data_IF_578473347788
#
_entry.id   IF_578473347788
#
_cell.length_a   1.000
_cell.length_b   1.000
_cell.length_c   1.000
_cell.angle_alpha   90.00
_cell.angle_beta   90.00
_cell.angle_gamma   90.00
#
_symmetry.space_group_name_H-M   'P 1'
#
loop_
_entity.id
_entity.type
_entity.pdbx_description
1 polymer ?
#
# COMPACT_ATOMS: atom_id res chain seq x y z
N UNK A 1 -20.25 47.03 27.55
CA UNK A 1 -19.46 46.56 26.41
C UNK A 1 -19.03 45.07 26.80
N UNK A 2 -20.21 44.07 27.07
CA UNK A 2 -19.84 42.68 27.38
C UNK A 2 -20.86 41.78 26.13
N UNK A 3 -21.83 42.35 25.44
CA UNK A 3 -21.78 40.72 24.17
C UNK A 3 -21.47 41.11 23.04
N UNK A 4 -20.59 41.80 23.27
CA UNK A 4 -19.20 41.45 22.42
C UNK A 4 -18.28 40.39 22.26
N UNK A 5 -17.90 39.80 23.66
CA UNK A 5 -17.01 38.75 24.11
C UNK A 5 -17.88 37.59 23.45
N UNK A 6 -19.01 37.31 23.31
CA UNK A 6 -19.59 36.09 23.64
C UNK A 6 -19.35 35.21 21.91
N UNK A 7 -18.97 36.10 21.16
CA UNK A 7 -18.91 35.61 19.80
C UNK A 7 -17.49 35.17 19.33
N UNK A 8 -16.59 35.44 20.07
CA UNK A 8 -15.28 35.08 19.76
C UNK A 8 -14.66 34.00 19.96
N UNK A 9 -16.03 33.21 21.23
CA UNK A 9 -15.69 31.75 21.93
C UNK A 9 -15.82 30.85 20.96
N UNK A 10 -17.20 30.97 20.15
CA UNK A 10 -17.62 29.80 19.51
C UNK A 10 -17.03 29.29 18.62
N UNK A 11 -15.49 30.07 17.62
CA UNK A 11 -14.83 30.07 16.63
C UNK A 11 -14.04 29.12 17.29
N UNK A 12 -13.34 28.64 17.87
CA UNK A 12 -12.05 27.90 18.15
C UNK A 12 -12.27 26.61 18.67
N UNK A 13 -13.52 25.69 18.13
CA UNK A 13 -13.88 24.54 18.16
C UNK A 13 -13.60 24.09 16.67
N UNK A 14 -12.13 24.25 16.32
CA UNK A 14 -11.53 23.24 15.74
C UNK A 14 -12.01 22.15 15.98
N UNK A 15 -12.96 20.98 15.00
CA UNK A 15 -13.40 19.78 15.14
C UNK A 15 -12.13 19.50 13.89
N UNK A 16 -11.01 19.08 15.22
CA UNK A 16 -9.89 17.63 14.67
C UNK A 16 -10.84 16.79 14.19
N UNK A 17 -11.63 17.03 12.98
CA UNK A 17 -11.92 15.48 12.47
C UNK A 17 -10.61 14.70 12.48
N UNK A 18 -10.03 13.73 13.57
CA UNK A 18 -9.35 13.41 13.41
C UNK A 18 -8.98 12.13 12.57
N UNK A 19 -8.94 12.37 11.03
CA UNK A 19 -9.13 11.12 10.30
C UNK A 19 -8.67 9.72 11.45
N UNK A 20 -9.61 8.68 10.99
CA UNK A 20 -9.24 7.43 11.60
C UNK A 20 -8.62 6.67 10.83
N UNK A 21 -7.21 6.60 11.32
CA UNK A 21 -5.76 6.21 11.21
C UNK A 21 -6.57 4.33 10.06
N UNK A 22 -6.66 4.23 9.22
CA UNK A 22 -6.43 2.90 8.01
C UNK A 22 -5.84 1.83 9.28
N UNK A 23 -6.65 1.12 9.76
CA UNK A 23 -6.60 0.08 10.58
C UNK A 23 -5.75 -1.56 9.89
N UNK A 24 -4.40 -1.78 10.25
CA UNK A 24 -4.11 -3.11 9.99
C UNK A 24 -4.81 -3.69 10.03
N UNK A 25 -4.55 -5.30 9.33
CA UNK A 25 -4.67 -6.42 9.37
C UNK A 25 -4.13 -7.46 9.23
N UNK A 26 -3.19 -8.00 10.23
CA UNK A 26 -2.26 -9.27 9.72
C UNK A 26 -2.58 -10.46 8.84
N UNK A 27 -3.86 -10.69 9.04
CA UNK A 27 -4.86 -11.79 8.15
C UNK A 27 -4.91 -10.86 6.80
N UNK A 28 -5.24 -10.22 6.45
CA UNK A 28 -5.11 -9.79 5.24
C UNK A 28 -3.80 -9.55 4.39
N UNK A 29 -2.85 -8.93 5.21
CA UNK A 29 -1.16 -8.53 4.91
C UNK A 29 -0.44 -10.40 4.45
N UNK A 30 -1.00 -11.62 5.50
CA UNK A 30 -0.31 -12.87 5.19
C UNK A 30 -0.97 -13.05 4.18
N UNK A 31 -2.10 -13.49 3.81
CA UNK A 31 -3.22 -13.62 3.21
C UNK A 31 -2.84 -12.93 1.73
N UNK A 32 -2.07 -11.53 1.62
CA UNK A 32 -1.44 -11.12 -0.12
C UNK A 32 -0.12 -11.12 -0.43
N UNK A 33 0.60 -11.90 0.86
CA UNK A 33 2.27 -12.48 1.34
C UNK A 33 1.73 -13.96 0.57
N UNK A 34 1.02 -14.54 0.79
CA UNK A 34 0.94 -16.12 0.17
C UNK A 34 0.47 -16.18 -1.28
N UNK A 35 -1.01 -15.08 -1.64
CA UNK A 35 -1.55 -15.21 -3.18
C UNK A 35 -0.41 -14.50 -3.73
N UNK A 36 0.58 -13.51 -3.52
CA UNK A 36 1.90 -12.61 -4.27
C UNK A 36 2.89 -13.87 -4.26
N UNK A 37 3.20 -14.95 -4.29
CA UNK A 37 3.66 -15.64 -3.94
C UNK A 37 3.34 -17.29 -5.45
N UNK A 38 2.23 -17.63 -4.99
CA UNK A 38 1.39 -18.57 -5.71
C UNK A 38 1.34 -17.88 -7.03
N UNK A 39 0.92 -16.37 -7.01
CA UNK A 39 0.98 -15.91 -8.63
C UNK A 39 1.98 -15.91 -9.13
N UNK A 40 3.18 -15.17 -8.54
CA UNK A 40 4.21 -15.27 -9.06
C UNK A 40 4.83 -16.61 -9.63
N UNK A 41 4.51 -17.57 -8.69
CA UNK A 41 5.14 -18.94 -9.14
C UNK A 41 4.23 -19.32 -10.60
N UNK A 42 3.31 -18.85 -10.50
CA UNK A 42 2.01 -19.59 -11.85
C UNK A 42 1.88 -18.84 -12.83
N UNK A 43 2.23 -17.88 -12.66
CA UNK A 43 1.86 -16.78 -14.05
C UNK A 43 2.71 -15.46 -13.97
N UNK A 44 4.05 -15.62 -13.22
CA UNK A 44 4.73 -14.33 -13.41
C UNK A 44 4.50 -12.98 -12.71
N UNK A 45 5.61 -12.58 -12.82
CA UNK A 45 5.29 -10.95 -12.61
C UNK A 45 3.94 -10.41 -13.08
N UNK A 46 3.46 -10.52 -14.33
CA UNK A 46 2.15 -10.10 -14.82
C UNK A 46 1.03 -10.75 -14.09
N UNK A 47 1.31 -11.95 -14.14
CA UNK A 47 -0.18 -12.20 -13.10
C UNK A 47 -0.23 -11.86 -12.16
N UNK A 48 0.72 -11.31 -11.33
CA UNK A 48 0.52 -10.57 -9.95
C UNK A 48 -0.60 -9.19 -10.26
N UNK A 49 0.32 -8.34 -11.50
CA UNK A 49 -0.56 -7.10 -12.24
C UNK A 49 -1.46 -7.28 -12.30
N UNK A 50 -1.94 -8.43 -13.27
CA UNK A 50 -3.66 -8.76 -13.43
C UNK A 50 -4.19 -8.82 -11.86
N UNK A 51 -3.82 -9.58 -11.50
CA UNK A 51 -4.62 -9.98 -9.82
C UNK A 51 -4.43 -8.20 -9.25
N UNK A 52 -3.21 -7.37 -9.31
CA UNK A 52 -3.65 -5.85 -8.63
C UNK A 52 -5.08 -5.39 -9.25
N UNK A 53 -4.55 -4.99 -10.31
CA UNK A 53 -5.78 -4.88 -11.32
C UNK A 53 -7.54 -4.91 -11.28
N UNK A 54 -7.54 -6.11 -10.90
CA UNK A 54 -8.80 -6.77 -10.92
C UNK A 54 -9.31 -6.64 -9.47
N UNK A 55 -8.71 -6.60 -8.67
CA UNK A 55 -8.65 -6.57 -6.90
C UNK A 55 -9.12 -4.92 -6.68
N UNK A 56 -8.70 -3.88 -7.57
CA UNK A 56 -8.97 -2.54 -7.79
C UNK A 56 -10.77 -2.46 -8.10
N UNK A 57 -11.00 -3.22 -9.10
CA UNK A 57 -12.10 -3.03 -9.67
C UNK A 57 -13.04 -3.95 -8.75
N UNK A 58 -12.71 -4.84 -8.23
CA UNK A 58 -13.85 -5.35 -7.64
C UNK A 58 -14.36 -4.70 -6.29
N UNK A 59 -15.61 -4.23 -6.11
CA UNK A 59 -16.71 -3.81 -5.17
C UNK A 59 -16.39 -4.79 -3.56
N UNK A 60 -16.43 -6.17 -4.06
CA UNK A 60 -16.75 -7.23 -2.92
C UNK A 60 -14.79 -7.22 -2.19
N UNK A 61 -13.58 -6.76 -2.84
CA UNK A 61 -12.43 -7.25 -2.44
C UNK A 61 -12.19 -5.90 -1.28
N UNK A 62 -11.59 -6.14 -0.29
CA UNK A 62 -11.47 -5.77 0.51
C UNK A 62 -9.72 -4.52 0.09
N UNK A 63 -9.87 -3.14 0.24
CA UNK A 63 -8.86 -2.31 -0.45
C UNK A 63 -8.19 -2.57 0.28
N UNK A 64 -7.63 -2.46 1.76
CA UNK A 64 -6.83 -3.12 2.28
C UNK A 64 -6.19 -4.09 1.74
N UNK A 65 -6.33 -5.23 1.43
CA UNK A 65 -5.91 -6.00 1.28
C UNK A 65 -5.42 -6.31 -0.43
N UNK A 66 -5.93 -5.08 -1.54
CA UNK A 66 -5.67 -5.04 -2.35
C UNK A 66 -4.23 -4.38 -2.53
N UNK A 67 -4.34 -3.57 -2.02
CA UNK A 67 -3.14 -2.32 -1.33
C UNK A 67 -1.77 -3.45 -0.78
N UNK A 68 -2.34 -4.22 -0.04
CA UNK A 68 -1.01 -4.86 0.25
C UNK A 68 -0.40 -6.29 -0.47
N UNK A 69 -1.08 -6.19 -1.72
CA UNK A 69 -1.01 -7.42 -3.11
C UNK A 69 -0.12 -5.92 -3.96
N UNK A 70 -0.84 -5.21 -4.22
CA UNK A 70 0.18 -4.09 -5.32
C UNK A 70 1.36 -3.71 -4.51
N UNK A 71 1.20 -3.67 -3.37
CA UNK A 71 2.26 -2.78 -2.50
C UNK A 71 3.79 -4.21 -2.64
N UNK A 72 2.99 -5.21 -1.79
CA UNK A 72 4.34 -6.58 -1.54
C UNK A 72 4.37 -6.70 -3.35
N UNK A 73 3.80 -6.71 -4.67
CA UNK A 73 4.62 -6.78 -5.81
C UNK A 73 5.51 -5.94 -6.24
N UNK A 74 4.93 -5.02 -5.97
CA UNK A 74 5.92 -3.35 -6.32
C UNK A 74 7.35 -3.83 -5.31
N UNK A 75 7.70 -4.37 -4.25
CA UNK A 75 8.78 -4.43 -3.40
C UNK A 75 9.20 -5.65 -3.42
N UNK A 76 8.49 -6.66 -3.83
CA UNK A 76 8.64 -8.37 -4.68
C UNK A 76 9.41 -7.83 -6.05
N UNK A 77 8.77 -6.94 -6.85
CA UNK A 77 9.52 -6.62 -8.59
C UNK A 77 11.17 -5.84 -8.37
N UNK A 78 10.89 -5.20 -7.71
CA UNK A 78 12.43 -4.51 -7.21
C UNK A 78 13.52 -5.62 -6.25
N UNK A 79 12.85 -6.16 -5.49
CA UNK A 79 14.11 -7.38 -5.05
C UNK A 79 14.60 -8.46 -6.36
N UNK A 80 13.41 -8.65 -7.15
CA UNK A 80 13.97 -10.08 -7.90
C UNK A 80 14.58 -8.93 -8.95
N UNK A 81 14.79 -8.06 -9.51
CA UNK A 81 15.47 -7.21 -10.29
C UNK A 81 16.70 -7.00 -10.15
N UNK A 82 17.19 -6.34 -8.54
CA UNK A 82 18.22 -6.43 -8.08
C UNK A 82 18.98 -7.22 -7.80
N UNK A 83 18.43 -8.99 -7.21
CA UNK A 83 18.94 -9.86 -7.52
C UNK A 83 19.63 -10.66 -8.82
N UNK A 84 18.42 -10.33 -9.50
CA UNK A 84 19.12 -10.55 -11.20
C UNK A 84 20.17 -9.56 -11.39
N UNK A 85 20.05 -8.32 -11.41
CA UNK A 85 21.07 -7.70 -11.91
C UNK A 85 22.63 -7.81 -11.09
N UNK A 86 22.13 -8.04 -9.76
CA UNK A 86 23.57 -8.10 -8.66
C UNK A 86 24.34 -9.09 -9.22
N UNK A 87 23.88 -10.55 -10.03
CA UNK A 87 24.22 -11.95 -10.72
C UNK A 87 24.57 -11.73 -11.82
N UNK A 88 24.23 -10.56 -12.78
CA UNK A 88 24.63 -10.72 -13.89
C UNK A 88 24.94 -9.38 -14.44
N UNK A 89 25.47 -9.39 -15.90
CA UNK A 89 26.43 -8.33 -16.69
C UNK A 89 24.87 -7.35 -17.05
N UNK A 90 23.46 -7.58 -17.11
CA UNK A 90 22.39 -6.65 -17.34
C UNK A 90 22.12 -5.86 -16.18
N UNK A 91 21.38 -5.30 -16.63
CA UNK A 91 20.80 -3.88 -16.45
C UNK A 91 19.16 -3.84 -16.41
N UNK A 92 18.63 -4.91 -15.90
CA UNK A 92 16.86 -5.04 -16.23
C UNK A 92 15.66 -3.68 -15.15
N UNK A 93 14.96 -3.41 -16.01
CA UNK A 93 14.30 -2.16 -14.63
C UNK A 93 13.48 -3.10 -14.29
N UNK A 94 12.90 -2.67 -13.14
CA UNK A 94 11.54 -2.64 -12.57
C UNK A 94 10.21 -2.71 -13.49
N UNK A 95 9.08 -3.71 -13.47
CA UNK A 95 8.02 -3.95 -14.54
C UNK A 95 7.62 -2.31 -14.28
N UNK A 96 7.15 -2.14 -15.69
CA UNK A 96 6.29 -0.31 -15.75
C UNK A 96 5.82 0.25 -15.04
N UNK A 97 4.37 -1.22 -14.60
CA UNK A 97 3.17 -1.00 -13.84
C UNK A 97 3.66 -0.90 -12.30
N UNK A 98 5.16 -1.36 -11.73
CA UNK A 98 5.38 -1.30 -10.52
C UNK A 98 5.96 0.24 -10.32
N UNK A 99 6.46 0.30 -11.61
CA UNK A 99 7.54 1.69 -11.25
C UNK A 99 6.53 3.39 -11.51
N UNK A 100 5.38 2.70 -11.69
CA UNK A 100 4.28 4.49 -12.39
C UNK A 100 4.09 5.14 -11.39
N UNK A 101 4.16 6.17 -11.81
CA UNK A 101 3.68 7.46 -11.03
C UNK A 101 2.37 7.09 -10.00
N UNK A 102 1.36 6.85 -10.64
CA UNK A 102 -0.31 6.23 -10.31
C UNK A 102 -0.49 5.70 -9.38
N UNK A 103 0.92 4.89 -8.54
CA UNK A 103 0.40 4.61 -7.56
C UNK A 103 -0.12 4.97 -6.15
N UNK A 104 0.61 6.53 -6.02
CA UNK A 104 0.19 6.64 -4.69
C UNK A 104 -1.22 7.51 -5.19
N UNK A 105 -1.47 7.82 -6.08
CA UNK A 105 -2.76 8.42 -6.23
C UNK A 105 -4.16 7.14 -6.46
N UNK A 106 -3.35 6.36 -7.05
CA UNK A 106 -4.38 4.95 -6.77
C UNK A 106 -4.49 4.16 -4.99
N UNK A 107 -3.48 4.60 -4.74
CA UNK A 107 -4.01 3.71 -3.02
C UNK A 107 -4.30 5.04 -1.99
N UNK A 108 -4.09 5.87 -2.38
CA UNK A 108 -4.86 6.85 -1.91
C UNK A 108 -5.96 7.18 -2.16
N UNK A 109 -6.64 7.40 -3.32
CA UNK A 109 -8.18 7.30 -3.48
C UNK A 109 -8.81 5.97 -3.35
N UNK A 110 -8.04 4.73 -3.28
CA UNK A 110 -8.97 3.21 -2.91
C UNK A 110 -8.73 3.31 -1.57
N UNK A 111 -8.03 3.87 -0.50
CA UNK A 111 -7.75 3.54 0.66
C UNK A 111 -7.67 4.16 1.90
N UNK A 112 -7.16 5.63 1.67
CA UNK A 112 -6.73 6.62 2.54
C UNK A 112 -7.95 7.40 2.15
N UNK A 113 -8.51 7.80 1.33
CA UNK A 113 -9.22 8.90 1.07
C UNK A 113 -10.65 8.66 2.12
N UNK A 114 -11.48 7.65 1.72
CA UNK A 114 -12.34 6.99 2.68
C UNK A 114 -12.47 7.35 3.89
N UNK A 115 -11.09 7.04 4.54
CA UNK A 115 -10.78 7.39 5.87
C UNK A 115 -10.30 8.71 6.32
N UNK A 116 -10.82 9.49 5.26
CA UNK A 116 -10.07 11.12 5.78
C UNK A 116 -8.96 11.01 5.97
N UNK A 117 -8.16 10.50 5.83
CA UNK A 117 -6.56 10.33 5.78
C UNK A 117 -5.71 11.41 5.11
N UNK A 118 -4.72 12.37 5.67
CA UNK A 118 -4.07 13.35 4.88
C UNK A 118 -3.18 12.54 4.09
N UNK A 119 -1.86 12.99 3.27
CA UNK A 119 -1.20 12.50 2.46
C UNK A 119 -0.17 12.34 3.30
N UNK A 120 0.35 12.99 4.30
CA UNK A 120 1.35 12.79 5.56
C UNK A 120 0.77 11.68 6.48
N UNK A 121 0.06 10.90 6.85
CA UNK A 121 -0.60 10.00 7.38
C UNK A 121 -0.53 9.00 6.20
N UNK A 122 -0.79 9.06 5.48
CA UNK A 122 -0.78 7.75 4.14
C UNK A 122 0.54 7.24 3.63
N UNK A 123 1.73 8.62 4.10
CA UNK A 123 3.23 8.62 3.56
C UNK A 123 3.53 7.89 5.02
N UNK A 124 3.21 7.97 5.96
CA UNK A 124 4.18 7.29 7.11
C UNK A 124 2.97 6.25 7.54
N UNK A 125 2.25 5.88 7.17
CA UNK A 125 1.96 4.44 7.47
C UNK A 125 2.28 3.63 6.18
N UNK A 126 2.34 4.03 4.78
CA UNK A 126 3.14 3.36 3.95
C UNK A 126 4.75 2.90 4.52
N UNK A 127 5.23 4.08 4.84
CA UNK A 127 7.06 3.63 5.56
C UNK A 127 7.18 2.57 6.47
N UNK A 128 5.67 2.48 7.18
CA UNK A 128 5.73 2.10 8.02
C UNK A 128 5.63 0.50 7.63
N UNK A 129 4.58 0.55 6.62
CA UNK A 129 4.25 -0.91 5.85
C UNK A 129 5.59 -1.55 4.78
N UNK A 130 6.04 -0.85 4.64
CA UNK A 130 6.86 -1.23 3.58
C UNK A 130 8.32 -2.15 4.58
N UNK A 131 8.40 -1.50 5.62
CA UNK A 131 9.18 -2.38 6.60
C UNK A 131 8.66 -4.04 7.19
N UNK A 132 7.09 -3.92 7.38
CA UNK A 132 6.86 -4.94 7.75
C UNK A 132 6.42 -6.10 6.45
N UNK A 133 5.75 -5.32 5.26
CA UNK A 133 6.12 -6.16 4.05
C UNK A 133 7.62 -6.92 3.66
N UNK A 134 8.50 -6.33 3.71
CA UNK A 134 10.14 -6.95 3.80
C UNK A 134 9.93 -8.04 4.28
N UNK A 135 9.92 -7.73 5.66
CA UNK A 135 9.94 -9.06 6.66
C UNK A 135 9.18 -9.82 5.93
N UNK A 136 7.71 -10.01 5.79
CA UNK A 136 7.31 -11.19 5.67
C UNK A 136 7.55 -11.70 4.39
N UNK A 137 8.19 -10.82 3.10
CA UNK A 137 8.89 -11.22 2.12
C UNK A 137 9.93 -12.41 2.59
N UNK A 138 10.91 -11.53 3.28
CA UNK A 138 12.08 -12.56 3.38
C UNK A 138 11.83 -13.54 4.41
N UNK A 139 10.80 -13.59 5.45
CA UNK A 139 10.34 -14.84 6.14
C UNK A 139 9.67 -16.11 4.88
N UNK A 140 8.94 -15.48 4.19
CA UNK A 140 8.12 -16.81 3.16
C UNK A 140 9.53 -17.06 2.23
N UNK A 141 10.58 -16.33 2.21
CA UNK A 141 11.41 -17.18 1.51
C UNK A 141 12.50 -18.14 2.38
N UNK A 142 12.77 -18.17 3.24
CA UNK A 142 13.08 -18.59 4.47
C UNK A 142 12.43 -20.15 4.55
N UNK A 143 11.15 -20.06 4.60
CA UNK A 143 10.30 -21.24 4.77
C UNK A 143 10.01 -22.46 3.58
N UNK A 144 10.62 -21.58 2.23
CA UNK A 144 10.59 -22.37 1.14
C UNK A 144 12.09 -23.09 0.88
#
# INVERSE_FOLDING_TARGET
>A
MLKTLYIFISLCLSVECFAKPVKDSDVLLNQAIKDLHSLSTQGGIMGVIDSVDRCYKNPKKPKLYCFYLDYSGRIFDALMVESINAHSDSNYPTNAFFSDENFQKRIFINLYKPYSSSMEEANSHMNFLYYKILDKLNEAVIEN
#
